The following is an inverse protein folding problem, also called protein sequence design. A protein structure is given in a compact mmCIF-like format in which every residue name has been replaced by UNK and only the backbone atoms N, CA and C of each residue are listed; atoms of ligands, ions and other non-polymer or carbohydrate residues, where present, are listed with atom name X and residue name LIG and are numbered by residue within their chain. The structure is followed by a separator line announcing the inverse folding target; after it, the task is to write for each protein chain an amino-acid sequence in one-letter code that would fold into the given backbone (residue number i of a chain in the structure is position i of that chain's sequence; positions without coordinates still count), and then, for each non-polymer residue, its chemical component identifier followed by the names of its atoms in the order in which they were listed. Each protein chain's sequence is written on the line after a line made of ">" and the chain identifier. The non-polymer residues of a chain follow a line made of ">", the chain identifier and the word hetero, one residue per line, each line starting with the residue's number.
data_IF_167584231375
#
_entry.id   IF_167584231375
#
_cell.length_a   1.000
_cell.length_b   1.000
_cell.length_c   1.000
_cell.angle_alpha   90.00
_cell.angle_beta   90.00
_cell.angle_gamma   90.00
#
_symmetry.space_group_name_H-M   'P 1'
#
loop_
_entity.id
_entity.type
_entity.pdbx_description
1 polymer ?
#
# COMPACT_ATOMS: atom_id res chain seq x y z
N UNK A 1 7.48 -1.39 24.37
CA UNK A 1 7.64 -2.58 23.65
C UNK A 1 6.51 -2.31 22.77
N UNK A 2 6.67 -1.38 21.40
CA UNK A 2 6.25 -1.09 20.22
C UNK A 2 6.19 -1.71 18.87
N UNK A 3 5.14 -2.10 18.10
CA UNK A 3 5.41 -2.40 17.05
C UNK A 3 5.60 -3.34 16.14
N UNK A 4 5.46 -5.02 16.01
CA UNK A 4 6.50 -5.93 15.66
C UNK A 4 5.23 -6.92 14.74
N UNK A 5 4.36 -6.92 14.89
CA UNK A 5 3.36 -7.64 14.39
C UNK A 5 2.32 -7.13 13.59
N UNK A 6 2.01 -6.14 12.99
CA UNK A 6 1.16 -5.00 12.02
C UNK A 6 1.93 -4.96 10.74
N UNK A 7 2.00 -4.95 9.62
CA UNK A 7 2.92 -4.93 8.29
C UNK A 7 2.32 -3.25 8.06
N UNK A 8 2.73 -2.32 7.13
CA UNK A 8 2.93 -1.40 7.57
C UNK A 8 1.49 -0.35 7.25
N UNK A 9 1.46 0.41 8.45
CA UNK A 9 -0.30 0.74 8.84
C UNK A 9 -0.91 1.87 8.05
N UNK A 10 0.30 2.63 7.43
CA UNK A 10 -0.42 4.33 6.38
C UNK A 10 0.93 4.09 5.32
N UNK A 11 0.64 4.65 5.03
CA UNK A 11 1.33 5.21 2.99
C UNK A 11 2.79 5.43 3.44
N UNK A 12 2.57 6.14 4.36
CA UNK A 12 4.08 7.09 4.87
C UNK A 12 4.80 6.07 4.89
N UNK A 13 4.14 4.94 5.95
CA UNK A 13 5.33 3.90 6.86
C UNK A 13 5.94 2.84 6.09
N UNK A 14 4.90 2.30 4.85
CA UNK A 14 5.37 1.69 3.63
C UNK A 14 5.88 2.28 3.03
N UNK A 15 6.00 3.59 2.43
CA UNK A 15 6.99 4.20 1.92
C UNK A 15 8.55 4.54 1.98
N UNK A 16 8.60 4.51 3.81
CA UNK A 16 9.42 4.91 4.31
C UNK A 16 10.36 3.26 4.46
N UNK A 17 9.55 2.27 4.48
CA UNK A 17 10.25 0.79 4.66
C UNK A 17 10.68 0.32 3.08
N UNK A 18 10.31 0.95 2.33
CA UNK A 18 10.13 0.81 0.50
C UNK A 18 11.38 2.28 0.55
N UNK A 19 11.75 2.96 1.16
CA UNK A 19 12.64 3.83 0.79
C UNK A 19 12.28 4.71 -0.26
N UNK A 20 11.02 5.07 -0.50
CA UNK A 20 10.52 5.67 -1.38
C UNK A 20 9.94 7.08 -1.61
N UNK A 21 10.16 7.19 -0.01
CA UNK A 21 9.34 8.87 0.43
C UNK A 21 9.51 9.96 -0.18
N UNK A 22 10.72 10.00 -0.91
CA UNK A 22 11.30 11.29 -1.61
C UNK A 22 11.17 11.04 -3.29
N UNK A 23 10.87 10.04 -4.19
CA UNK A 23 10.66 9.57 -5.14
C UNK A 23 9.62 10.20 -5.91
N UNK A 24 9.43 10.30 -6.98
CA UNK A 24 8.21 11.19 -7.86
C UNK A 24 7.02 10.45 -7.77
N UNK A 25 6.18 10.42 -7.84
CA UNK A 25 4.49 10.11 -7.38
C UNK A 25 4.64 8.92 -8.65
N UNK A 26 5.04 9.06 -9.54
CA UNK A 26 5.45 7.85 -10.80
C UNK A 26 6.00 6.40 -10.34
N UNK A 27 7.07 7.00 -9.42
CA UNK A 27 8.26 5.94 -8.81
C UNK A 27 7.20 5.40 -7.59
N UNK A 28 7.06 6.27 -7.22
CA UNK A 28 5.93 5.77 -5.80
C UNK A 28 4.93 4.77 -6.19
N UNK A 29 4.28 5.03 -7.12
CA UNK A 29 2.49 4.54 -8.00
C UNK A 29 3.35 2.60 -8.29
N UNK A 30 4.62 3.26 -9.10
CA UNK A 30 5.40 1.70 -9.74
C UNK A 30 5.59 0.87 -8.48
N UNK A 31 6.09 1.32 -7.49
CA UNK A 31 6.57 0.51 -6.39
C UNK A 31 5.33 0.26 -5.34
N UNK A 32 4.23 0.40 -5.17
CA UNK A 32 3.22 0.73 -4.46
C UNK A 32 2.64 -0.91 -5.41
N UNK A 33 2.43 -0.21 -6.77
CA UNK A 33 1.70 -1.82 -7.41
C UNK A 33 2.57 -2.90 -7.03
N UNK A 34 3.67 -2.61 -7.23
CA UNK A 34 4.59 -3.73 -7.29
C UNK A 34 4.39 -5.12 -5.67
N UNK A 35 4.40 -3.83 -5.03
CA UNK A 35 4.50 -4.11 -3.63
C UNK A 35 3.33 -4.87 -3.38
N UNK A 36 2.20 -4.44 -3.61
CA UNK A 36 0.49 -5.18 -3.82
C UNK A 36 1.01 -6.17 -4.49
N UNK A 37 1.72 -6.79 -5.44
CA UNK A 37 1.20 -8.34 -5.82
C UNK A 37 2.10 -9.13 -5.10
N UNK A 38 3.03 -8.91 -4.51
CA UNK A 38 3.48 -10.01 -3.28
C UNK A 38 2.75 -10.02 -1.79
N UNK A 39 1.63 -8.89 -1.41
CA UNK A 39 1.65 -8.69 -0.30
C UNK A 39 0.69 -7.72 -0.13
N UNK A 40 -0.65 -8.93 0.74
CA UNK A 40 -1.70 -7.92 1.22
C UNK A 40 -2.17 -6.15 1.95
N UNK A 41 -2.40 -5.52 1.58
CA UNK A 41 -2.21 -4.53 2.10
C UNK A 41 -3.56 -4.87 3.43
N UNK A 42 -2.99 -4.44 4.62
CA UNK A 42 -3.85 -4.79 5.61
C UNK A 42 -5.16 -2.98 5.55
N UNK A 43 -6.11 -3.54 6.39
CA UNK A 43 -7.53 -2.39 6.69
C UNK A 43 -6.80 -1.14 6.98
N UNK A 44 -5.85 -0.87 7.62
CA UNK A 44 -5.39 0.12 8.05
C UNK A 44 -4.74 1.06 7.17
N UNK A 45 -4.07 0.36 6.28
CA UNK A 45 -2.86 1.03 5.17
C UNK A 45 -4.23 1.02 4.02
N UNK A 46 -4.88 0.28 3.60
CA UNK A 46 -6.44 0.55 2.31
C UNK A 46 -6.64 1.56 2.95
N UNK A 47 -7.09 2.12 3.73
CA UNK A 47 -8.03 3.54 4.23
C UNK A 47 -6.86 4.65 4.39
N UNK A 48 -5.06 4.91 4.59
CA UNK A 48 -4.64 5.33 4.42
C UNK A 48 -4.45 5.61 2.98
N UNK A 49 -3.98 4.62 1.79
CA UNK A 49 -4.00 4.47 0.66
C UNK A 49 -5.07 5.44 -0.15
N UNK A 50 -6.72 5.29 0.08
CA UNK A 50 -7.98 5.73 0.17
C UNK A 50 -7.86 6.96 0.60
N UNK A 51 -6.94 7.64 1.37
CA UNK A 51 -6.73 9.13 2.16
C UNK A 51 -5.80 9.91 1.05
N UNK A 52 -4.81 9.04 0.49
CA UNK A 52 -3.57 9.79 -0.02
C UNK A 52 -3.77 9.90 -1.72
N UNK A 53 -5.22 9.42 -2.42
CA UNK A 53 -5.33 9.14 -3.94
C UNK A 53 -5.34 8.31 -4.16
N UNK A 54 -4.46 6.85 -3.70
CA UNK A 54 -4.19 5.67 -4.21
C UNK A 54 -5.37 5.11 -4.36
N UNK A 55 -6.90 5.36 -4.17
CA UNK A 55 -8.01 4.56 -4.04
C UNK A 55 -8.14 3.84 -5.30
N UNK A 56 -7.86 4.08 -6.23
CA UNK A 56 -7.83 3.34 -7.89
C UNK A 56 -6.95 2.56 -8.06
N UNK A 57 -5.93 2.59 -7.78
CA UNK A 57 -5.07 1.38 -7.62
C UNK A 57 -5.43 0.20 -6.70
N UNK A 58 -5.78 0.75 -5.58
CA UNK A 58 -6.26 -0.30 -4.56
C UNK A 58 -7.97 -1.09 -5.22
N UNK A 59 -8.09 -0.53 -6.29
CA UNK A 59 -9.57 -0.83 -6.67
C UNK A 59 -9.24 -1.73 -7.81
N UNK A 60 -8.06 -1.34 -8.22
CA UNK A 60 -7.33 -2.46 -9.65
C UNK A 60 -6.97 -3.77 -9.26
N UNK A 61 -6.21 -3.40 -7.79
CA UNK A 61 -5.65 -4.56 -6.98
C UNK A 61 -7.03 -5.60 -6.80
N UNK A 62 -7.75 -5.32 -6.21
CA UNK A 62 -9.12 -6.18 -5.28
C UNK A 62 -10.18 -6.44 -6.65
N UNK A 63 -10.00 -6.12 -7.91
CA UNK A 63 -10.54 -6.37 -9.13
C UNK A 63 -9.41 -7.36 -9.72
N UNK A 64 -8.31 -7.41 -9.56
CA UNK A 64 -7.04 -8.39 -9.66
C UNK A 64 -7.52 -9.67 -8.74
N UNK A 65 -7.31 -9.23 -7.73
CA UNK A 65 -7.25 -9.77 -6.44
C UNK A 65 -9.16 -10.50 -5.70
N UNK A 66 -9.93 -10.80 -6.66
CA UNK A 66 -11.44 -11.35 -6.27
C UNK A 66 -11.15 -11.93 -4.83
N UNK A 67 -11.26 -11.13 -3.37
CA UNK A 67 -11.46 -11.88 -2.38
C UNK A 67 -12.27 -12.92 -2.39
N UNK A 68 -11.90 -14.04 -2.88
CA UNK A 68 -12.95 -15.34 -2.67
C UNK A 68 -13.21 -15.41 -1.19
N UNK A 69 -14.73 -15.05 -1.09
CA UNK A 69 -15.67 -15.36 -0.14
C UNK A 69 -16.62 -14.40 -0.08
#
# INVERSE_FOLDING_TARGET
>A
MGDLLEGPATLSSLFRALHVERQSALRQQDVLRHWLDDHDPNKSLRISLRANGFGLLLNEFDAAHPHHN
#
